data_IF_716989217204
#
_entry.id   IF_716989217204
#
_cell.length_a   1.000
_cell.length_b   1.000
_cell.length_c   1.000
_cell.angle_alpha   90.00
_cell.angle_beta   90.00
_cell.angle_gamma   90.00
#
_symmetry.space_group_name_H-M   'P 1'
#
loop_
_entity.id
_entity.type
_entity.pdbx_description
1 polymer ?
#
# COMPACT_ATOMS: atom_id res chain seq x y z
N UNK A 1 10.21 -12.14 22.44
CA UNK A 1 9.48 -12.15 21.18
C UNK A 1 7.80 -12.11 21.76
N UNK A 2 7.17 -10.81 21.52
CA UNK A 2 5.59 -11.04 21.67
C UNK A 2 5.03 -12.11 21.27
N UNK A 3 4.38 -12.80 21.68
CA UNK A 3 3.75 -13.64 21.17
C UNK A 3 2.20 -13.11 20.63
N UNK A 4 2.23 -13.42 18.84
CA UNK A 4 1.19 -13.43 18.03
C UNK A 4 0.11 -13.24 18.52
N UNK A 5 -0.20 -12.55 19.35
CA UNK A 5 -1.96 -12.05 19.92
C UNK A 5 -3.02 -12.38 18.28
N UNK A 6 -3.23 -13.80 18.73
CA UNK A 6 -4.74 -13.97 17.92
C UNK A 6 -5.67 -13.55 17.94
N UNK A 7 -5.64 -11.81 17.17
CA UNK A 7 -6.29 -10.86 16.72
C UNK A 7 -7.71 -11.72 15.98
N UNK A 8 -8.31 -12.55 16.53
CA UNK A 8 -9.78 -12.85 15.54
C UNK A 8 -10.81 -11.58 15.88
N UNK A 9 -10.30 -10.89 14.59
CA UNK A 9 -11.36 -9.78 14.13
C UNK A 9 -11.33 -9.78 12.61
N UNK A 10 -12.53 -10.66 11.88
CA UNK A 10 -12.53 -11.44 10.32
C UNK A 10 -13.45 -10.25 9.59
N UNK A 11 -12.44 -8.81 9.03
CA UNK A 11 -12.60 -8.49 7.94
C UNK A 11 -11.79 -8.53 6.51
N UNK A 12 -11.92 -7.75 5.48
CA UNK A 12 -12.03 -9.14 4.60
C UNK A 12 -10.45 -9.58 4.14
N UNK A 13 -10.05 -10.51 3.75
CA UNK A 13 -8.60 -10.90 3.72
C UNK A 13 -8.49 -10.05 2.44
N UNK A 14 -7.59 -9.15 2.83
CA UNK A 14 -7.21 -8.23 1.59
C UNK A 14 -5.75 -9.22 1.12
N UNK A 15 -5.96 -9.87 0.30
CA UNK A 15 -4.97 -10.69 -0.55
C UNK A 15 -3.66 -9.99 -1.05
N UNK A 16 -3.74 -8.83 -1.66
CA UNK A 16 -2.86 -8.25 -1.87
C UNK A 16 -3.13 -6.71 -1.66
N UNK A 17 -2.16 -6.13 -1.27
CA UNK A 17 -2.01 -4.63 -1.69
C UNK A 17 -2.33 -3.41 -2.62
N UNK A 18 -3.09 -2.61 -3.17
CA UNK A 18 -3.45 -2.23 -4.31
C UNK A 18 -2.95 -0.52 -4.42
N UNK A 19 -2.43 -0.29 -5.78
CA UNK A 19 -1.99 1.03 -5.54
C UNK A 19 -3.01 1.52 -6.18
N UNK A 20 -3.93 2.49 -4.72
CA UNK A 20 -5.08 3.64 -4.96
C UNK A 20 -4.09 4.94 -5.89
N UNK A 21 -5.41 5.02 -7.45
CA UNK A 21 -4.80 6.06 -8.04
C UNK A 21 -5.18 7.75 -7.14
N UNK A 22 -4.59 8.77 -7.60
CA UNK A 22 -5.28 9.94 -6.69
C UNK A 22 -6.52 10.17 -6.58
N UNK A 23 -7.11 11.53 -5.77
CA UNK A 23 -8.84 11.62 -6.03
C UNK A 23 -8.84 12.72 -7.14
N UNK A 24 -7.49 12.52 -8.39
CA UNK A 24 -7.98 13.43 -9.07
C UNK A 24 -6.86 13.46 -10.59
N UNK A 25 -6.78 14.33 -11.56
CA UNK A 25 -6.47 14.06 -12.70
C UNK A 25 -4.78 14.42 -12.32
N UNK A 26 -3.71 13.74 -12.60
CA UNK A 26 -2.62 13.91 -12.38
C UNK A 26 -2.58 15.18 -13.00
N UNK A 27 -3.23 16.24 -13.98
CA UNK A 27 -2.55 17.52 -14.17
C UNK A 27 -3.26 18.66 -13.00
N UNK A 28 -4.18 18.18 -12.43
CA UNK A 28 -5.27 18.91 -11.23
C UNK A 28 -4.72 19.73 -10.69
N UNK A 29 -2.89 19.45 -10.33
CA UNK A 29 -2.68 20.27 -8.90
C UNK A 29 -1.30 21.56 -10.02
N UNK A 30 -1.70 21.64 -11.18
CA UNK A 30 -1.20 23.12 -11.73
C UNK A 30 -1.50 24.27 -11.42
N UNK A 31 -0.31 25.43 -11.35
CA UNK A 31 0.82 25.55 -11.29
C UNK A 31 2.04 24.81 -10.30
N UNK A 32 1.24 24.07 -8.89
CA UNK A 32 1.48 23.89 -8.06
C UNK A 32 2.75 22.64 -7.45
N UNK A 33 2.22 21.82 -8.35
CA UNK A 33 2.48 20.60 -8.70
C UNK A 33 2.53 20.09 -10.23
N UNK A 34 3.48 19.90 -10.72
CA UNK A 34 3.73 19.68 -12.13
C UNK A 34 2.82 18.19 -12.15
N UNK A 35 2.38 17.65 -13.64
CA UNK A 35 1.70 16.59 -13.71
C UNK A 35 2.69 15.19 -13.84
N UNK A 36 4.34 15.85 -14.36
CA UNK A 36 5.44 15.18 -14.29
C UNK A 36 5.88 14.78 -13.22
N UNK A 37 5.50 15.73 -11.57
CA UNK A 37 6.23 15.09 -10.15
C UNK A 37 4.89 13.89 -9.98
N UNK A 38 3.52 14.05 -10.37
CA UNK A 38 2.45 13.04 -9.77
C UNK A 38 2.96 11.93 -10.65
N UNK A 39 3.24 11.98 -12.12
CA UNK A 39 3.29 10.62 -12.68
C UNK A 39 4.96 9.61 -12.42
N UNK A 40 5.69 10.92 -11.85
CA UNK A 40 6.81 9.66 -11.11
C UNK A 40 6.52 9.61 -9.44
N UNK A 41 6.15 10.15 -9.11
CA UNK A 41 5.94 10.03 -7.39
C UNK A 41 4.85 8.66 -7.74
N UNK A 42 3.92 9.11 -7.75
CA UNK A 42 2.22 7.91 -7.59
C UNK A 42 2.80 6.84 -8.76
N UNK A 43 2.76 7.76 -10.20
CA UNK A 43 3.09 6.17 -10.73
C UNK A 43 4.18 5.29 -11.08
N UNK A 44 5.23 5.68 -10.66
CA UNK A 44 6.88 4.85 -10.55
C UNK A 44 7.11 4.65 -8.72
N UNK A 45 6.93 5.69 -8.23
CA UNK A 45 7.67 5.42 -6.98
C UNK A 45 6.39 4.94 -5.80
N UNK A 46 4.98 5.00 -5.50
CA UNK A 46 4.45 4.58 -4.54
C UNK A 46 4.27 3.26 -5.53
N UNK A 47 3.93 3.03 -6.70
CA UNK A 47 4.11 1.55 -7.08
C UNK A 47 5.50 1.03 -7.06
N UNK A 48 6.04 1.29 -6.77
CA UNK A 48 7.50 0.31 -6.74
C UNK A 48 7.08 0.09 -4.81
N UNK A 49 6.92 1.34 -3.78
CA UNK A 49 6.60 0.54 -2.70
C UNK A 49 5.47 -0.35 -2.88
N UNK A 50 4.38 -0.96 -3.51
CA UNK A 50 2.68 -1.52 -3.44
C UNK A 50 4.04 -2.68 -3.76
N UNK A 51 3.92 -2.81 -4.73
CA UNK A 51 4.76 -4.09 -5.43
C UNK A 51 5.87 -4.64 -5.13
N UNK A 52 6.67 -4.22 -3.83
CA UNK A 52 7.87 -4.54 -3.13
C UNK A 52 7.18 -5.00 -1.72
N UNK A 53 5.94 -4.17 -1.21
CA UNK A 53 5.23 -4.78 0.10
C UNK A 53 4.93 -6.07 -0.34
N UNK A 54 4.05 -6.21 -1.37
CA UNK A 54 3.41 -7.45 -1.85
C UNK A 54 4.12 -8.34 -2.08
N UNK A 55 5.39 -8.48 -2.62
CA UNK A 55 6.71 -9.95 -2.89
C UNK A 55 7.46 -10.25 -1.01
N UNK A 56 7.13 -9.07 -0.45
CA UNK A 56 8.17 -9.04 1.32
C UNK A 56 6.88 -9.87 2.21
N UNK A 57 5.29 -9.62 1.36
CA UNK A 57 4.93 -10.32 2.47
C UNK A 57 4.26 -11.61 1.93
N UNK A 58 4.06 -11.85 0.53
CA UNK A 58 3.80 -13.22 -0.61
C UNK A 58 4.11 -14.77 0.60
N UNK A 59 3.36 -15.55 0.95
CA UNK A 59 3.50 -16.69 1.61
C UNK A 59 3.72 -16.58 2.99
N UNK A 60 3.75 -15.14 4.06
CA UNK A 60 3.83 -15.29 5.60
C UNK A 60 2.14 -14.70 5.82
N UNK A 61 2.31 -14.82 7.11
CA UNK A 61 1.37 -14.73 7.84
C UNK A 61 0.89 -13.19 7.76
N UNK A 62 1.82 -12.28 7.11
CA UNK A 62 1.16 -11.07 6.76
C UNK A 62 0.42 -10.78 5.59
N UNK A 63 0.15 -11.91 4.84
CA UNK A 63 -0.32 -11.71 3.50
C UNK A 63 -1.68 -11.38 3.70
N UNK A 64 -1.99 -11.38 4.84
CA UNK A 64 -4.04 -11.92 4.90
C UNK A 64 -4.20 -10.74 5.93
N UNK A 65 -2.81 -9.80 6.28
CA UNK A 65 -3.29 -8.65 7.47
C UNK A 65 -3.45 -7.04 6.50
N UNK A 66 -4.41 -6.38 7.32
CA UNK A 66 -3.99 -5.11 6.79
C UNK A 66 -2.65 -3.84 6.69
N UNK A 67 -2.77 -3.18 5.84
CA UNK A 67 -1.46 -2.38 6.00
C UNK A 67 -1.46 -1.96 7.06
N UNK A 68 -2.28 -1.47 7.97
CA UNK A 68 -2.45 -0.69 9.14
C UNK A 68 -1.56 -1.95 10.25
N UNK A 69 -2.13 -2.98 10.01
CA UNK A 69 -1.60 -4.80 10.59
C UNK A 69 -0.17 -4.94 10.61
N UNK A 70 0.14 -4.56 9.05
CA UNK A 70 1.37 -4.83 8.68
C UNK A 70 2.43 -3.52 9.85
N UNK A 71 2.34 -2.44 9.28
CA UNK A 71 3.03 -2.10 9.94
C UNK A 71 3.09 -2.02 11.98
N UNK A 72 2.65 -2.36 11.95
CA UNK A 72 2.42 -2.62 13.75
C UNK A 72 2.64 -3.69 14.17
N UNK A 73 3.28 -4.52 13.16
CA UNK A 73 3.90 -6.24 13.39
C UNK A 73 5.21 -5.83 14.46
#
# INVERSE_FOLDING_TARGET
KRPMLKFRIAPPAVALLELRPPPYKLDALEPHMSQQTLEFHWGKHHRAYVDNCNKQIEGTDLEECTLEDIINF
#
